data_IF_716735190476
#
_entry.id   IF_716735190476
#
_cell.length_a   1.000
_cell.length_b   1.000
_cell.length_c   1.000
_cell.angle_alpha   90.00
_cell.angle_beta   90.00
_cell.angle_gamma   90.00
#
_symmetry.space_group_name_H-M   'P 1'
#
loop_
_entity.id
_entity.type
_entity.pdbx_description
1 polymer ?
#
# COMPACT_ATOMS: atom_id res chain seq x y z
N UNK A 1 -6.04 21.20 -13.27
CA UNK A 1 -5.05 21.46 -13.93
C UNK A 1 -4.43 19.89 -14.67
N UNK A 2 -4.43 18.93 -15.37
CA UNK A 2 -4.20 18.11 -15.66
C UNK A 2 -2.92 18.12 -16.21
N UNK A 3 -1.55 17.82 -16.53
CA UNK A 3 -0.48 17.70 -17.25
C UNK A 3 0.76 18.36 -16.13
N UNK A 4 1.41 16.96 -15.55
CA UNK A 4 3.29 17.12 -15.89
C UNK A 4 2.92 15.73 -15.91
N UNK A 5 3.36 14.77 -16.80
CA UNK A 5 3.61 13.51 -16.78
C UNK A 5 5.29 12.88 -17.25
N UNK A 6 5.62 11.61 -16.58
CA UNK A 6 6.97 10.93 -17.63
C UNK A 6 6.45 10.84 -18.75
N UNK A 7 7.64 11.27 -20.03
CA UNK A 7 7.15 10.41 -21.12
C UNK A 7 7.44 9.51 -21.68
N UNK A 8 7.31 8.67 -20.92
CA UNK A 8 6.89 7.42 -21.81
C UNK A 8 5.37 7.37 -21.69
N UNK A 9 4.71 7.22 -23.12
CA UNK A 9 3.45 7.10 -23.50
C UNK A 9 3.36 5.86 -23.49
N UNK A 10 2.59 5.12 -22.97
CA UNK A 10 2.56 3.23 -23.35
C UNK A 10 1.16 3.21 -24.08
N UNK A 11 0.81 2.65 -24.70
CA UNK A 11 -0.30 2.16 -25.78
C UNK A 11 -1.90 2.41 -25.16
N UNK A 12 -2.35 2.63 -25.99
CA UNK A 12 -3.58 2.91 -25.45
C UNK A 12 -4.55 1.64 -25.17
N UNK A 13 -3.78 0.60 -25.49
CA UNK A 13 -4.71 -0.66 -25.45
C UNK A 13 -4.84 -1.45 -24.06
N UNK A 14 -5.13 -2.36 -23.70
CA UNK A 14 -5.75 -2.89 -21.99
C UNK A 14 -4.19 -3.46 -22.04
N UNK A 15 -3.65 -3.14 -20.60
CA UNK A 15 -2.39 -3.03 -19.74
C UNK A 15 -3.14 -4.50 -18.87
N UNK A 16 -1.88 -5.01 -18.54
CA UNK A 16 -1.73 -6.08 -17.39
C UNK A 16 -1.58 -5.33 -15.82
N UNK A 17 -1.51 -3.79 -16.28
CA UNK A 17 -1.06 -2.89 -14.92
C UNK A 17 -2.67 -2.56 -14.66
N UNK A 18 -3.34 -2.76 -15.44
CA UNK A 18 -4.84 -1.88 -15.20
C UNK A 18 -5.34 -2.74 -13.74
N UNK A 19 -5.59 -3.84 -13.80
CA UNK A 19 -6.36 -4.47 -12.87
C UNK A 19 -5.37 -4.79 -11.54
N UNK A 20 -4.33 -4.70 -11.55
CA UNK A 20 -3.70 -4.37 -10.05
C UNK A 20 -4.00 -2.95 -9.65
N UNK A 21 -3.54 -1.75 -10.70
CA UNK A 21 -4.35 -0.44 -10.28
C UNK A 21 -5.46 -0.35 -9.74
N UNK A 22 -6.93 -1.25 -9.99
CA UNK A 22 -8.31 -1.52 -9.89
C UNK A 22 -8.17 -1.96 -8.31
N UNK A 23 -7.74 -2.61 -8.39
CA UNK A 23 -7.79 -3.59 -7.18
C UNK A 23 -7.10 -2.44 -5.82
N UNK A 24 -5.75 -2.20 -6.25
CA UNK A 24 -5.16 -0.95 -5.18
C UNK A 24 -6.17 -0.04 -5.18
N UNK A 25 -6.76 1.04 -6.35
CA UNK A 25 -7.61 1.83 -6.08
C UNK A 25 -9.20 1.64 -5.47
N UNK A 26 -9.68 0.05 -5.02
CA UNK A 26 -10.83 -0.10 -4.44
C UNK A 26 -10.34 -0.19 -3.02
N UNK A 27 -9.31 -1.07 -2.47
CA UNK A 27 -8.98 -0.69 -1.10
C UNK A 27 -8.29 0.61 -0.74
N UNK A 28 -8.22 1.44 -1.57
CA UNK A 28 -7.89 2.66 -1.09
C UNK A 28 -9.18 3.51 -1.17
N UNK A 29 -10.34 3.37 -1.79
CA UNK A 29 -11.35 4.10 -1.25
C UNK A 29 -11.64 3.15 -0.16
N UNK A 30 -12.08 1.99 0.22
CA UNK A 30 -12.55 1.65 1.72
C UNK A 30 -11.90 1.92 2.64
N UNK A 31 -10.15 2.22 2.76
CA UNK A 31 -9.73 2.99 3.72
C UNK A 31 -9.96 4.50 3.74
N UNK A 32 -9.96 5.13 2.83
CA UNK A 32 -10.65 6.69 2.82
C UNK A 32 -11.68 6.71 3.70
N UNK A 33 -12.66 5.94 3.28
CA UNK A 33 -14.34 5.76 3.85
C UNK A 33 -14.11 5.38 5.20
N UNK A 34 -13.30 4.22 5.73
CA UNK A 34 -12.99 4.01 6.79
C UNK A 34 -12.49 5.38 7.55
N UNK A 35 -11.80 6.28 7.05
CA UNK A 35 -11.10 7.30 7.63
C UNK A 35 -11.94 8.39 8.04
N UNK A 36 -13.02 8.58 7.67
CA UNK A 36 -14.14 9.48 7.48
C UNK A 36 -14.74 8.83 8.62
N UNK A 37 -15.38 8.02 8.78
CA UNK A 37 -15.92 7.56 10.56
C UNK A 37 -15.01 7.33 11.43
N UNK A 38 -13.67 7.12 11.02
CA UNK A 38 -12.88 7.22 12.13
C UNK A 38 -12.71 8.54 12.71
N UNK A 39 -12.98 9.58 11.80
CA UNK A 39 -13.19 11.12 11.82
C UNK A 39 -14.09 11.80 12.96
N UNK A 40 -15.43 10.80 12.21
CA UNK A 40 -16.05 11.73 12.89
C UNK A 40 -16.45 10.96 14.63
N UNK A 41 -15.29 10.12 14.95
CA UNK A 41 -15.17 9.52 16.28
C UNK A 41 -14.20 9.77 16.95
N UNK A 42 -13.52 10.79 16.28
CA UNK A 42 -12.58 11.72 16.91
C UNK A 42 -11.04 10.29 17.08
N UNK A 43 -10.74 9.42 16.61
CA UNK A 43 -9.88 8.26 16.90
C UNK A 43 -8.87 8.51 16.06
N UNK A 44 -7.73 9.54 16.68
CA UNK A 44 -6.45 9.73 15.86
C UNK A 44 -5.52 8.52 15.58
N UNK A 45 -5.04 7.50 16.31
CA UNK A 45 -4.37 6.61 16.64
C UNK A 45 -5.11 5.58 15.66
N UNK A 46 -6.24 5.52 15.29
CA UNK A 46 -6.78 4.31 14.21
C UNK A 46 -6.91 5.05 12.80
N UNK A 47 -6.69 6.27 13.18
CA UNK A 47 -6.48 7.58 11.47
C UNK A 47 -4.90 7.51 10.89
N UNK A 48 -4.55 7.20 12.20
CA UNK A 48 -2.89 7.37 11.76
C UNK A 48 -2.20 5.88 11.19
N UNK A 49 -3.04 5.26 11.50
CA UNK A 49 -2.23 3.70 10.74
C UNK A 49 -3.24 3.52 9.26
N UNK A 50 -4.67 4.21 9.44
CA UNK A 50 -5.21 4.30 8.05
C UNK A 50 -4.53 5.11 6.69
N UNK A 51 -3.62 6.36 7.44
CA UNK A 51 -2.88 6.94 7.29
C UNK A 51 -1.76 6.74 6.35
N UNK A 52 -1.15 5.77 6.98
CA UNK A 52 -0.10 5.14 7.00
C UNK A 52 -0.51 4.19 5.76
N UNK A 53 -1.57 3.34 5.92
CA UNK A 53 -1.95 2.31 5.32
C UNK A 53 -2.03 3.40 3.19
N UNK A 54 -2.67 4.33 3.07
CA UNK A 54 -3.18 4.94 2.24
C UNK A 54 -1.44 5.55 1.50
N UNK A 55 -0.82 5.89 2.07
CA UNK A 55 0.93 6.26 1.66
C UNK A 55 1.29 4.53 1.28
N UNK A 56 1.21 3.32 2.20
CA UNK A 56 1.68 2.09 1.71
C UNK A 56 0.92 2.04 -0.02
N UNK A 57 -0.43 2.07 0.00
CA UNK A 57 -0.67 1.89 -1.17
C UNK A 57 -0.69 2.47 -2.44
N UNK A 58 -0.42 4.03 -1.82
CA UNK A 58 0.28 4.89 -3.16
C UNK A 58 1.42 4.76 -3.51
N UNK A 59 2.70 3.71 -3.01
CA UNK A 59 4.07 3.65 -3.38
C UNK A 59 3.68 2.59 -4.06
N UNK A 60 2.49 1.70 -3.81
CA UNK A 60 2.56 0.27 -4.57
C UNK A 60 1.81 0.40 -5.54
N UNK A 61 0.81 1.57 -5.93
CA UNK A 61 0.41 2.11 -7.11
C UNK A 61 1.51 2.98 -7.89
N UNK A 62 2.19 3.84 -7.35
CA UNK A 62 3.04 4.35 -8.16
C UNK A 62 4.27 3.23 -8.61
N UNK A 63 4.75 2.27 -8.07
CA UNK A 63 5.16 0.80 -8.54
C UNK A 63 4.98 0.30 -9.59
N UNK A 64 3.57 -0.71 -9.61
CA UNK A 64 3.19 -0.99 -10.31
C UNK A 64 2.90 -0.39 -11.71
N UNK A 65 2.61 1.12 -11.57
CA UNK A 65 3.11 1.76 -12.44
C UNK A 65 3.62 1.89 -13.40
N UNK A 66 5.05 1.44 -13.00
CA UNK A 66 6.17 1.83 -13.35
C UNK A 66 6.32 0.54 -14.59
N UNK A 67 6.23 -0.30 -13.92
CA UNK A 67 6.41 -1.55 -15.03
C UNK A 67 5.56 -3.02 -15.09
N UNK A 68 5.16 -3.47 -16.27
CA UNK A 68 4.39 -4.58 -16.39
C UNK A 68 4.87 -5.80 -15.21
N UNK A 69 6.30 -5.73 -15.34
CA UNK A 69 6.79 -6.89 -14.64
C UNK A 69 6.64 -6.58 -13.10
N UNK A 70 6.39 -5.63 -12.37
CA UNK A 70 6.22 -4.79 -11.38
C UNK A 70 4.46 -5.20 -10.96
N UNK A 71 4.13 -5.03 -11.79
CA UNK A 71 2.73 -5.52 -11.37
C UNK A 71 1.82 -7.06 -11.29
N UNK A 72 2.91 -7.91 -12.60
CA UNK A 72 3.02 -8.84 -12.03
C UNK A 72 3.11 -9.11 -10.55
N UNK A 73 4.67 -8.95 -10.44
CA UNK A 73 5.07 -9.54 -8.97
C UNK A 73 3.78 -9.08 -8.10
N UNK A 74 3.28 -7.73 -7.73
CA UNK A 74 2.11 -7.38 -6.88
C UNK A 74 1.34 -8.32 -6.90
N UNK A 75 0.65 -8.63 -8.16
CA UNK A 75 -0.56 -9.25 -8.11
C UNK A 75 -0.44 -10.95 -7.57
N UNK A 76 0.77 -11.03 -7.63
CA UNK A 76 1.12 -12.85 -6.80
C UNK A 76 1.79 -12.56 -5.46
N UNK A 77 2.14 -11.23 -5.17
CA UNK A 77 2.24 -10.97 -3.88
C UNK A 77 1.66 -11.77 -2.67
N UNK A 78 -0.03 -11.44 -2.77
CA UNK A 78 -0.71 -12.16 -1.77
C UNK A 78 -0.61 -13.51 -1.78
N UNK A 79 -0.61 -14.54 -3.21
CA UNK A 79 -0.39 -15.89 -2.86
C UNK A 79 0.43 -16.11 -2.47
N UNK A 80 2.22 -16.04 -2.65
CA UNK A 80 3.07 -15.90 -2.20
C UNK A 80 3.40 -16.38 -0.96
N UNK A 81 3.23 -15.19 -0.01
CA UNK A 81 2.95 -14.56 1.01
C UNK A 81 2.08 -15.54 2.12
N UNK A 82 1.08 -15.92 1.35
CA UNK A 82 -0.27 -16.82 1.82
C UNK A 82 0.77 -18.34 1.75
N UNK A 83 1.10 -18.88 0.58
CA UNK A 83 2.23 -20.33 0.82
C UNK A 83 3.11 -20.53 1.67
N UNK A 84 3.99 -18.87 1.77
CA UNK A 84 5.04 -19.17 2.75
C UNK A 84 4.92 -19.13 4.16
N UNK A 85 3.55 -18.49 4.47
CA UNK A 85 2.92 -18.63 5.64
C UNK A 85 2.15 -20.08 6.46
N UNK A 86 1.86 -20.59 5.20
CA UNK A 86 1.08 -21.69 5.13
C UNK A 86 2.45 -23.10 5.30
N UNK A 87 3.26 -22.55 4.40
CA UNK A 87 4.76 -23.67 4.34
C UNK A 87 5.42 -23.69 5.71
N UNK A 88 5.28 -22.57 6.40
CA UNK A 88 6.34 -22.12 7.65
C UNK A 88 5.26 -22.70 8.58
N UNK A 89 3.69 -22.68 8.70
CA UNK A 89 2.97 -23.64 9.71
C UNK A 89 3.03 -25.04 9.53
N UNK A 90 3.58 -25.60 8.51
CA UNK A 90 3.53 -27.12 8.55
C UNK A 90 4.97 -27.69 9.13
N UNK A 91 5.84 -26.71 8.74
CA UNK A 91 7.12 -27.01 9.24
C UNK A 91 7.40 -26.97 10.79
N UNK A 92 6.45 -25.62 11.34
CA UNK A 92 5.90 -25.75 12.85
C UNK A 92 5.53 -26.53 13.21
N UNK A 93 4.62 -27.47 12.45
CA UNK A 93 3.62 -28.61 12.68
C UNK A 93 2.53 -27.98 13.39
N UNK A 94 2.12 -26.72 13.16
CA UNK A 94 1.20 -26.11 13.44
C UNK A 94 -0.19 -26.33 12.37
N UNK A 95 0.43 -26.66 11.34
CA UNK A 95 -0.79 -27.36 9.89
C UNK A 95 -0.43 -28.25 9.51
N UNK A 96 -0.97 -29.29 9.23
CA UNK A 96 -0.89 -30.49 8.28
C UNK A 96 -1.62 -30.76 7.30
N UNK A 97 -1.23 -31.50 6.20
CA UNK A 97 -1.87 -31.68 4.92
C UNK A 97 -1.85 -33.33 5.33
N UNK A 98 -3.57 -34.04 4.91
CA UNK A 98 -3.96 -34.92 5.06
C UNK A 98 -4.83 -35.18 3.69
N UNK A 99 -4.30 -37.08 3.31
CA UNK A 99 -4.75 -37.62 2.46
C UNK A 99 -6.40 -37.72 2.66
N UNK A 100 -7.27 -37.90 1.44
CA UNK A 100 -8.79 -37.53 1.63
C UNK A 100 -9.51 -39.28 2.21
N UNK A 101 -8.17 -39.93 1.14
CA UNK A 101 -8.92 -41.59 0.95
C UNK A 101 -8.72 -42.28 2.76
N UNK A 102 -7.56 -41.67 3.31
CA UNK A 102 -7.26 -42.50 5.19
C UNK A 102 -6.93 -41.65 5.77
N UNK A 103 -6.65 -40.16 5.85
CA UNK A 103 -6.61 -39.26 6.79
C UNK A 103 -5.09 -39.34 7.34
N UNK A 104 -4.14 -39.64 6.42
CA UNK A 104 -3.00 -40.08 7.05
C UNK A 104 -2.03 -38.58 7.14
N UNK A 105 -1.19 -38.72 7.57
CA UNK A 105 -0.39 -37.24 7.26
C UNK A 105 0.32 -37.31 6.58
N UNK A 106 0.30 -36.02 5.22
CA UNK A 106 1.00 -36.05 3.87
C UNK A 106 1.97 -34.84 3.84
N UNK A 107 1.88 -34.22 5.20
CA UNK A 107 2.55 -32.64 5.31
C UNK A 107 4.01 -33.11 4.78
N UNK A 108 4.89 -33.93 5.15
CA UNK A 108 6.48 -34.06 4.78
C UNK A 108 6.38 -34.15 2.95
N UNK A 109 5.86 -34.87 2.30
CA UNK A 109 6.01 -34.88 0.81
C UNK A 109 5.12 -34.07 0.15
N UNK A 110 4.30 -33.18 0.78
CA UNK A 110 3.47 -31.98 -0.08
C UNK A 110 4.54 -30.91 0.14
N UNK A 111 5.68 -30.64 1.56
CA UNK A 111 6.62 -29.61 1.63
C UNK A 111 7.66 -30.31 0.86
N UNK A 112 7.87 -31.50 0.11
CA UNK A 112 9.24 -31.97 -0.20
C UNK A 112 9.00 -31.66 -1.99
N UNK A 113 7.83 -31.25 -2.12
CA UNK A 113 7.55 -31.05 -4.03
C UNK A 113 7.30 -29.36 -3.77
N UNK A 114 7.06 -28.44 -2.88
CA UNK A 114 6.67 -27.36 -2.52
C UNK A 114 8.31 -26.34 -3.16
N UNK A 115 8.33 -25.79 -4.49
CA UNK A 115 9.38 -24.51 -4.01
C UNK A 115 9.53 -23.50 -3.43
N UNK A 116 10.35 -22.93 -3.11
CA UNK A 116 11.05 -22.11 -2.07
C UNK A 116 9.67 -20.85 -2.36
N UNK A 117 8.98 -20.28 -1.52
CA UNK A 117 8.72 -19.17 -1.25
C UNK A 117 8.71 -17.81 -1.91
N UNK A 118 8.86 -17.05 -2.89
CA UNK A 118 9.26 -15.87 -3.30
C UNK A 118 8.87 -15.05 -2.32
N UNK A 119 10.36 -14.34 -2.07
CA UNK A 119 9.68 -13.23 -0.20
C UNK A 119 9.22 -11.87 -1.64
N UNK A 120 8.16 -11.13 -1.17
CA UNK A 120 7.47 -9.89 -1.64
C UNK A 120 8.37 -8.77 -1.51
N UNK A 121 7.74 -8.02 -2.65
CA UNK A 121 8.71 -6.84 -2.56
C UNK A 121 8.71 -5.42 -1.26
N UNK A 122 9.48 -5.42 -0.40
CA UNK A 122 9.36 -4.49 0.55
C UNK A 122 8.50 -3.41 0.08
N UNK A 123 7.82 -2.16 1.10
CA UNK A 123 7.21 -0.81 0.59
C UNK A 123 8.26 -0.14 0.45
N UNK A 124 9.67 -0.46 1.21
CA UNK A 124 10.63 0.07 0.90
C UNK A 124 11.47 0.16 -0.44
N UNK A 125 11.23 -1.35 -1.07
CA UNK A 125 12.16 -1.35 -1.77
C UNK A 125 11.22 -0.83 -3.43
N UNK A 126 9.84 -0.84 -3.02
CA UNK A 126 9.33 -0.35 -4.09
C UNK A 126 9.01 1.04 -3.86
N UNK A 127 9.33 1.70 -2.97
CA UNK A 127 9.80 3.73 -3.15
C UNK A 127 10.70 3.95 -3.33
N UNK A 128 11.95 2.78 -3.42
CA UNK A 128 13.08 3.11 -3.95
C UNK A 128 13.26 2.93 -5.39
N UNK A 129 12.70 1.62 -5.72
CA UNK A 129 12.70 1.52 -7.37
C UNK A 129 11.79 2.41 -8.32
N UNK A 130 10.99 3.53 -7.41
CA UNK A 130 9.82 4.23 -7.91
C UNK A 130 10.43 5.59 -7.95
N UNK A 131 11.51 5.64 -7.10
CA UNK A 131 11.99 7.22 -7.09
C UNK A 131 11.66 8.03 -5.75
N UNK A 132 10.74 7.36 -5.32
CA UNK A 132 9.98 8.25 -4.01
C UNK A 132 10.00 7.46 -2.84
N UNK A 133 11.77 7.22 -2.30
CA UNK A 133 12.42 7.05 -1.21
C UNK A 133 11.84 7.80 -0.11
N UNK A 134 12.25 9.49 -0.65
CA UNK A 134 11.92 10.42 0.14
C UNK A 134 10.24 10.40 1.30
N UNK A 135 9.85 10.13 0.75
CA UNK A 135 7.60 10.16 0.98
C UNK A 135 7.88 8.94 2.21
N UNK A 136 8.98 7.65 1.97
CA UNK A 136 9.27 6.57 3.09
C UNK A 136 9.65 6.75 3.89
N UNK A 137 10.64 7.90 3.87
CA UNK A 137 11.84 8.05 5.08
C UNK A 137 10.94 8.97 5.35
N UNK A 138 10.16 9.93 5.27
CA UNK A 138 9.16 11.53 6.14
C UNK A 138 8.38 11.18 6.63
N UNK A 139 7.50 10.25 5.77
CA UNK A 139 5.96 9.97 6.24
C UNK A 139 5.91 8.45 6.91
N UNK A 140 6.53 7.68 6.40
CA UNK A 140 5.85 6.16 6.65
C UNK A 140 6.75 6.10 8.12
N UNK A 141 7.85 6.32 8.09
CA UNK A 141 8.66 6.11 9.65
C UNK A 141 7.97 6.39 10.93
N UNK A 142 7.87 7.36 10.94
CA UNK A 142 7.00 8.47 11.74
C UNK A 142 5.38 7.79 11.71
N UNK A 143 4.74 7.34 11.10
CA UNK A 143 3.57 6.84 10.82
C UNK A 143 3.59 5.29 11.64
N UNK A 144 4.39 4.75 11.75
CA UNK A 144 4.55 3.15 11.81
C UNK A 144 4.99 3.20 13.23
N UNK A 145 4.97 4.41 14.25
CA UNK A 145 5.00 4.58 15.65
C UNK A 145 3.76 4.26 16.79
N UNK A 146 2.60 4.65 15.65
CA UNK A 146 1.15 4.42 16.35
C UNK A 146 0.99 3.42 15.57
N UNK A 147 1.16 2.36 14.59
CA UNK A 147 0.66 1.31 14.34
C UNK A 147 1.52 0.02 15.02
N UNK A 148 2.54 0.35 15.62
CA UNK A 148 3.30 -0.19 16.68
C UNK A 148 3.13 -0.42 18.14
N UNK A 149 2.28 0.45 18.31
CA UNK A 149 2.06 1.09 19.87
C UNK A 149 3.09 1.23 20.51
N UNK A 150 4.10 2.42 19.62
CA UNK A 150 5.11 3.43 20.76
C UNK A 150 4.86 4.54 20.69
N UNK A 151 3.82 4.91 20.14
CA UNK A 151 2.91 6.32 20.38
C UNK A 151 2.39 6.34 21.81
N UNK A 152 2.33 7.50 22.57
CA UNK A 152 1.39 7.18 23.67
C UNK A 152 -0.19 7.64 23.46
N UNK A 153 -1.22 6.73 23.86
CA UNK A 153 -2.08 7.50 23.64
C UNK A 153 -2.75 8.63 23.91
N UNK A 154 -3.57 9.48 23.13
CA UNK A 154 -3.72 10.77 23.40
C UNK A 154 -5.07 10.25 24.15
N UNK A 155 -5.22 10.90 25.26
CA UNK A 155 -6.74 11.14 26.29
C UNK A 155 -7.11 12.29 26.13
N UNK A 156 -6.14 13.66 26.03
CA UNK A 156 -6.32 14.67 26.01
C UNK A 156 -8.00 15.34 25.01
N UNK A 157 -8.48 15.59 25.27
CA UNK A 157 -9.67 15.99 24.21
C UNK A 157 -9.10 17.03 22.98
N UNK A 158 -8.60 18.13 23.50
CA UNK A 158 -8.07 19.48 22.25
C UNK A 158 -7.22 18.46 21.46
N UNK A 159 -6.45 17.51 22.35
CA UNK A 159 -5.15 17.24 21.06
C UNK A 159 -5.66 16.36 20.66
N UNK A 160 -6.24 15.59 21.05
CA UNK A 160 -7.07 14.74 20.15
C UNK A 160 -7.75 14.99 18.91
N UNK A 161 -8.51 16.00 19.55
CA UNK A 161 -9.46 16.73 18.20
C UNK A 161 -8.30 17.17 17.22
N UNK A 162 -7.45 18.00 18.16
CA UNK A 162 -6.30 18.36 17.06
C UNK A 162 -5.28 17.66 15.69
N UNK A 163 -4.99 16.36 16.72
CA UNK A 163 -4.20 15.20 15.84
C UNK A 163 -5.44 14.59 15.05
N UNK A 164 -6.51 14.49 15.23
CA UNK A 164 -7.42 13.82 14.34
C UNK A 164 -7.40 14.87 13.15
N UNK A 165 -7.31 16.08 13.14
CA UNK A 165 -7.85 17.07 12.02
C UNK A 165 -6.14 16.79 11.41
N UNK A 166 -5.27 16.74 11.56
CA UNK A 166 -3.92 16.61 11.20
C UNK A 166 -3.81 15.29 10.24
N UNK A 167 -4.40 14.08 11.09
CA UNK A 167 -4.47 12.96 10.26
C UNK A 167 -5.72 13.10 9.12
N UNK A 168 -6.82 14.02 9.25
CA UNK A 168 -7.78 13.53 8.20
C UNK A 168 -7.32 14.34 6.40
N UNK A 169 -6.72 15.38 7.19
CA UNK A 169 -5.67 16.53 6.27
C UNK A 169 -4.63 15.56 5.55
N UNK A 170 -3.93 14.85 6.54
CA UNK A 170 -3.05 13.47 5.79
C UNK A 170 -3.74 12.54 4.52
N UNK A 171 -4.89 12.28 5.16
CA UNK A 171 -6.06 11.65 4.48
C UNK A 171 -5.97 12.05 3.33
N UNK A 172 -6.95 13.32 3.36
CA UNK A 172 -7.08 13.94 2.12
C UNK A 172 -6.29 14.05 1.28
N UNK A 173 -4.84 14.70 1.70
CA UNK A 173 -3.98 14.67 0.75
C UNK A 173 -3.43 14.02 -0.22
N UNK A 174 -3.02 12.85 0.53
CA UNK A 174 -2.86 11.07 0.09
C UNK A 174 -4.11 10.93 -1.13
N UNK A 175 -5.31 10.97 -0.25
CA UNK A 175 -6.43 10.69 -1.50
C UNK A 175 -5.95 11.59 -2.74
N UNK A 176 -6.08 13.24 -2.72
CA UNK A 176 -5.94 13.24 -3.99
C UNK A 176 -4.48 12.84 -4.67
N UNK A 177 -3.44 12.70 -4.09
CA UNK A 177 -2.35 11.85 -5.12
C UNK A 177 -3.09 10.86 -5.18
N UNK A 178 -3.59 9.87 -4.31
CA UNK A 178 -3.58 8.51 -5.06
C UNK A 178 -4.64 8.77 -6.14
N UNK A 179 -5.47 9.50 -5.60
CA UNK A 179 -6.60 9.32 -7.28
C UNK A 179 -6.41 10.28 -8.53
N UNK A 180 -5.31 11.06 -8.45
CA UNK A 180 -4.40 11.64 -9.35
C UNK A 180 -3.39 10.50 -10.55
N UNK A 181 -3.02 9.73 -9.45
CA UNK A 181 -2.37 8.69 -10.11
C UNK A 181 -2.91 7.50 -11.58
N UNK A 182 -4.48 7.10 -10.09
CA UNK A 182 -5.11 7.05 -11.22
C UNK A 182 -5.56 7.04 -12.48
N UNK A 183 -6.05 8.70 -12.49
CA UNK A 183 -6.93 8.97 -13.53
C UNK A 183 -5.47 9.01 -14.52
N UNK A 184 -4.38 9.13 -14.33
CA UNK A 184 -3.36 9.59 -15.25
C UNK A 184 -3.10 8.12 -16.16
N UNK A 185 -3.06 7.04 -14.88
CA UNK A 185 -2.97 5.69 -15.65
C UNK A 185 -4.14 5.39 -16.28
N UNK A 186 -5.17 5.07 -15.78
CA UNK A 186 -6.13 4.71 -16.18
C UNK A 186 -7.01 5.12 -17.82
N UNK A 187 -6.27 6.58 -17.59
CA UNK A 187 -7.14 7.03 -18.87
C UNK A 187 -6.54 7.94 -19.55
N UNK A 188 -5.49 8.01 -19.18
CA UNK A 188 -4.31 8.82 -20.04
C UNK A 188 -2.94 8.15 -19.91
N UNK A 189 -2.99 6.92 -19.58
CA UNK A 189 -1.34 5.83 -19.62
C UNK A 189 -0.23 7.01 -19.22
N UNK A 190 -0.34 7.44 -18.13
CA UNK A 190 0.50 8.52 -17.75
C UNK A 190 0.68 8.52 -16.32
N UNK A 191 1.82 8.70 -16.15
CA UNK A 191 2.40 9.12 -13.95
C UNK A 191 2.67 9.88 -14.10
N UNK A 192 2.40 10.66 -12.58
CA UNK A 192 2.51 11.56 -11.89
C UNK A 192 4.14 12.24 -12.22
N UNK A 193 5.05 13.31 -12.03
CA UNK A 193 6.30 13.40 -12.24
C UNK A 193 6.46 13.35 -10.38
N UNK A 194 7.58 13.21 -9.99
CA UNK A 194 7.70 13.37 -8.48
C UNK A 194 7.56 14.78 -7.64
N UNK A 195 7.78 16.05 -8.70
CA UNK A 195 7.50 17.30 -8.27
C UNK A 195 5.44 17.53 -8.25
N UNK A 196 4.86 17.01 -9.72
CA UNK A 196 3.70 16.40 -8.97
C UNK A 196 3.01 16.23 -7.90
N UNK A 197 3.84 15.19 -7.62
CA UNK A 197 3.22 14.46 -6.36
C UNK A 197 3.48 14.90 -4.80
N UNK A 198 5.22 15.36 -5.09
CA UNK A 198 5.09 16.78 -3.99
C UNK A 198 3.99 18.07 -4.04
N UNK A 199 3.90 18.72 -4.70
CA UNK A 199 2.61 19.77 -5.54
C UNK A 199 1.73 19.11 -4.64
N UNK A 200 0.76 18.03 -5.21
CA UNK A 200 0.00 17.58 -4.32
C UNK A 200 -0.03 17.15 -3.20
N UNK A 201 0.50 16.92 -2.62
CA UNK A 201 0.80 16.59 -0.84
C UNK A 201 1.08 18.20 0.03
N UNK A 202 1.10 19.06 -0.88
CA UNK A 202 1.48 20.71 -0.51
C UNK A 202 2.67 20.61 0.26
N UNK A 203 3.93 19.88 -0.34
CA UNK A 203 4.88 20.00 0.06
C UNK A 203 6.18 20.89 -0.63
N UNK A 204 5.72 21.55 -1.96
CA UNK A 204 6.12 22.74 -2.50
C UNK A 204 5.66 23.67 -2.00
N UNK A 205 4.59 24.13 -1.28
CA UNK A 205 4.98 25.43 -0.46
C UNK A 205 6.25 25.83 -0.26
N UNK A 206 6.75 26.70 -0.51
CA UNK A 206 7.20 27.79 0.35
C UNK A 206 6.61 27.72 1.59
N UNK A 207 7.23 27.87 3.05
CA UNK A 207 6.77 28.08 4.10
C UNK A 207 6.35 29.49 4.52
N UNK A 208 5.55 29.63 4.54
CA UNK A 208 5.19 31.44 4.73
C UNK A 208 5.10 31.59 6.03
#
# INVERSE_FOLDING_TARGET
MLAQSSENQWPNTPSPVDEPVRSILIRGSEIIRGAADLGVSENPTALAILSRQLLELFISLHWVTSSSDRAERYTEFSLNELDRLTQMAMKDGLLSVKEIAGGADATKEFLSERDRPQKGVSIEQQARESGILHLYQVFYRFMSLDTHGKSKTVIDKVKRSELTLVHLQAVGAMSQVFGHTAILWLLHRQRPTNDKIRELLGLNSKAV
#
